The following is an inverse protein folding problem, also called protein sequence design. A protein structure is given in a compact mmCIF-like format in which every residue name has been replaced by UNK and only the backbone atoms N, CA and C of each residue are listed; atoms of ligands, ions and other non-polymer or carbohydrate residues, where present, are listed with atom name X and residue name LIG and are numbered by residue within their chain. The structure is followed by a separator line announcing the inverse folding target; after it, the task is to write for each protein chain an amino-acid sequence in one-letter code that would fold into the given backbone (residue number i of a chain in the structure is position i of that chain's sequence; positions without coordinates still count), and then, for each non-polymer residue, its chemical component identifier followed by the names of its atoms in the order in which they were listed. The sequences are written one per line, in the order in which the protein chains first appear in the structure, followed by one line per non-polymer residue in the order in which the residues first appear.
data_IF_976738088054
#
_entry.id   IF_976738088054
#
_cell.length_a   1.000
_cell.length_b   1.000
_cell.length_c   1.000
_cell.angle_alpha   90.00
_cell.angle_beta   90.00
_cell.angle_gamma   90.00
#
_symmetry.space_group_name_H-M   'P 1'
#
loop_
_entity.id
_entity.type
_entity.pdbx_description
1 polymer ?
#
# COMPACT_ATOMS: atom_id res chain seq x y z
N UNK A 1 -13.52 80.38 34.24
CA UNK A 1 -11.73 80.81 34.24
C UNK A 1 -11.55 79.14 33.96
N UNK A 2 -11.44 78.81 32.68
CA UNK A 2 -10.11 79.53 31.53
C UNK A 2 -9.11 78.27 31.13
N UNK A 3 -9.52 77.34 30.44
CA UNK A 3 -7.98 76.22 29.44
C UNK A 3 -7.22 75.71 30.42
N UNK A 4 -6.76 74.46 29.78
CA UNK A 4 -6.40 74.35 28.97
C UNK A 4 -6.29 72.61 28.32
N UNK A 5 -6.14 72.42 27.25
CA UNK A 5 -6.24 71.23 26.51
C UNK A 5 -5.06 69.85 26.68
N UNK A 6 -5.66 68.88 26.46
CA UNK A 6 -4.58 67.93 25.91
C UNK A 6 -5.69 66.84 25.29
N UNK A 7 -5.21 66.74 23.84
CA UNK A 7 -5.73 64.72 23.32
C UNK A 7 -4.96 64.26 23.67
N UNK A 8 -5.32 62.79 24.57
CA UNK A 8 -4.64 62.24 24.12
C UNK A 8 -5.40 60.77 23.50
N UNK A 9 -5.26 60.11 22.26
CA UNK A 9 -5.38 59.23 21.40
C UNK A 9 -4.98 57.85 22.67
N UNK A 10 -6.09 56.99 22.95
CA UNK A 10 -5.91 55.88 23.59
C UNK A 10 -6.01 54.64 22.75
N UNK A 11 -5.36 54.04 22.22
CA UNK A 11 -5.47 52.97 20.73
C UNK A 11 -5.73 51.52 21.93
N UNK A 12 -6.68 51.07 21.21
CA UNK A 12 -7.39 49.59 21.54
C UNK A 12 -6.19 48.61 21.62
N UNK A 13 -5.64 48.08 22.12
CA UNK A 13 -4.85 47.34 22.04
C UNK A 13 -5.45 45.82 22.00
N UNK A 14 -5.42 45.72 20.41
CA UNK A 14 -6.29 44.33 20.10
C UNK A 14 -5.16 43.24 20.69
N UNK A 15 -5.08 42.69 21.53
CA UNK A 15 -4.55 41.22 22.24
C UNK A 15 -4.91 40.26 20.94
N UNK A 16 -4.33 40.01 20.21
CA UNK A 16 -3.99 38.69 19.10
C UNK A 16 -3.39 37.38 20.27
N UNK A 17 -4.54 36.69 20.59
CA UNK A 17 -4.66 35.49 21.13
C UNK A 17 -4.19 34.58 20.20
N UNK A 18 -2.79 33.97 19.99
CA UNK A 18 -2.73 33.18 18.90
C UNK A 18 -2.59 31.81 19.47
N UNK A 19 -3.26 31.49 19.40
CA UNK A 19 -3.91 29.91 19.73
C UNK A 19 -3.24 29.02 18.89
N UNK A 20 -1.88 28.58 19.39
CA UNK A 20 -0.98 27.37 18.58
C UNK A 20 -2.54 26.29 18.40
N UNK A 21 -2.93 26.26 17.26
CA UNK A 21 -3.23 24.94 17.35
C UNK A 21 -2.11 24.08 16.72
N UNK A 22 -1.62 23.56 18.05
CA UNK A 22 -0.96 22.24 17.74
C UNK A 22 -1.64 21.12 16.74
N UNK A 23 -1.12 20.90 15.07
CA UNK A 23 -1.90 20.23 14.90
C UNK A 23 -1.33 18.70 15.28
N UNK A 24 -2.12 17.89 16.16
CA UNK A 24 -1.28 16.65 15.77
C UNK A 24 -1.19 16.26 14.62
N UNK A 25 -0.15 15.79 14.13
CA UNK A 25 0.00 14.81 13.10
C UNK A 25 -0.24 13.18 14.00
N UNK A 26 -1.77 13.27 13.10
CA UNK A 26 -2.76 11.71 13.55
C UNK A 26 -1.69 10.69 12.66
N UNK A 27 -0.79 9.89 13.51
CA UNK A 27 -0.66 8.89 12.74
C UNK A 27 -2.10 8.06 12.34
N UNK A 28 -1.86 7.98 10.97
CA UNK A 28 -3.04 7.28 10.15
C UNK A 28 -2.82 5.96 9.76
N UNK A 29 -1.25 5.60 9.59
CA UNK A 29 -1.17 4.23 9.87
C UNK A 29 -1.26 3.63 11.38
N UNK A 30 -1.80 2.71 11.93
CA UNK A 30 -1.76 2.51 13.79
C UNK A 30 -0.98 1.13 13.70
N UNK A 31 0.20 0.76 14.05
CA UNK A 31 0.53 -0.22 14.23
C UNK A 31 0.24 -0.83 15.61
N UNK A 32 -0.51 -2.11 16.09
CA UNK A 32 -0.41 -2.66 17.13
C UNK A 32 0.49 -4.19 16.70
N UNK A 33 1.15 -4.27 17.50
CA UNK A 33 2.00 -5.55 17.93
C UNK A 33 1.56 -6.80 17.93
N UNK A 34 1.74 -8.00 17.58
CA UNK A 34 0.36 -8.81 17.72
C UNK A 34 1.85 -10.34 17.91
N UNK A 35 1.58 -11.40 18.32
CA UNK A 35 2.30 -12.62 18.67
C UNK A 35 1.26 -13.78 18.54
N UNK A 36 -0.04 -13.31 18.24
CA UNK A 36 -0.79 -14.17 17.85
C UNK A 36 -0.88 -14.75 16.67
N UNK A 37 -0.43 -16.12 15.86
CA UNK A 37 -0.18 -16.53 14.61
C UNK A 37 -1.67 -16.49 13.82
N UNK A 38 -2.84 -16.91 15.08
CA UNK A 38 -3.76 -16.97 14.25
C UNK A 38 -4.95 -15.44 14.10
N UNK A 39 -4.26 -14.91 14.67
CA UNK A 39 -4.83 -13.34 14.66
C UNK A 39 -4.51 -13.00 13.12
N UNK A 40 -3.31 -12.87 12.73
CA UNK A 40 -2.20 -12.55 11.77
C UNK A 40 -2.68 -12.97 10.62
N UNK A 41 -2.97 -14.31 10.79
CA UNK A 41 -3.50 -14.77 9.54
C UNK A 41 -5.35 -14.97 9.50
N UNK A 42 -6.01 -14.47 10.03
CA UNK A 42 -6.99 -14.17 9.68
C UNK A 42 -7.07 -12.85 9.42
N UNK A 43 -6.65 -12.12 9.60
CA UNK A 43 -6.70 -10.31 9.56
C UNK A 43 -6.40 -10.55 7.83
N UNK A 44 -5.26 -11.73 7.79
CA UNK A 44 -4.93 -11.39 6.01
C UNK A 44 -6.27 -11.81 5.53
N UNK A 45 -7.00 -12.95 5.72
CA UNK A 45 -7.96 -13.27 5.05
C UNK A 45 -9.20 -12.33 4.40
N UNK A 46 -9.73 -11.73 3.52
CA UNK A 46 -10.90 -11.33 2.64
C UNK A 46 -11.74 -12.21 2.90
N UNK A 47 -12.86 -11.96 3.73
CA UNK A 47 -14.27 -12.06 3.65
C UNK A 47 -14.68 -12.76 2.24
N UNK A 48 -15.37 -14.16 2.97
CA UNK A 48 -16.09 -14.47 1.55
C UNK A 48 -15.31 -15.40 0.58
N UNK A 49 -14.47 -15.20 0.67
CA UNK A 49 -13.19 -15.74 -0.38
C UNK A 49 -12.81 -17.12 -0.08
N UNK A 50 -13.20 -18.07 -0.36
CA UNK A 50 -14.02 -19.38 -0.29
C UNK A 50 -12.57 -20.51 0.19
N UNK A 51 -11.67 -19.75 1.72
CA UNK A 51 -10.32 -19.69 1.87
C UNK A 51 -10.36 -20.03 3.36
N UNK A 52 -10.18 -21.33 4.06
CA UNK A 52 -10.46 -21.84 5.07
C UNK A 52 -9.11 -21.76 5.96
N UNK A 53 -8.23 -20.73 6.65
CA UNK A 53 -7.22 -21.60 7.32
C UNK A 53 -7.40 -22.66 8.45
N UNK A 54 -6.40 -23.43 8.02
CA UNK A 54 -6.45 -24.89 8.95
C UNK A 54 -5.33 -24.43 9.94
N UNK A 55 -4.33 -24.19 9.95
CA UNK A 55 -3.52 -23.30 11.00
C UNK A 55 -2.51 -22.71 11.23
N UNK A 56 -1.81 -21.98 12.03
CA UNK A 56 -0.85 -20.75 12.18
C UNK A 56 -0.12 -20.63 13.13
N UNK A 57 1.16 -20.57 12.70
CA UNK A 57 2.31 -20.69 13.49
C UNK A 57 3.30 -19.66 13.02
N UNK A 58 3.60 -19.13 13.88
CA UNK A 58 4.66 -17.56 14.14
C UNK A 58 5.39 -17.78 14.67
N UNK A 59 6.94 -18.05 14.00
CA UNK A 59 7.94 -17.98 14.80
C UNK A 59 9.03 -16.97 14.21
N UNK A 60 10.64 -16.80 15.47
CA UNK A 60 11.23 -16.43 14.89
C UNK A 60 13.00 -16.94 14.59
N UNK A 61 13.78 -16.65 15.17
CA UNK A 61 15.06 -17.12 15.08
C UNK A 61 15.82 -18.24 16.06
N UNK A 62 16.69 -18.39 16.11
CA UNK A 62 17.75 -19.24 17.26
C UNK A 62 18.29 -18.41 18.35
N UNK A 63 18.58 -18.01 19.77
CA UNK A 63 19.20 -17.19 20.52
C UNK A 63 20.92 -17.13 19.85
N UNK A 64 21.79 -16.59 19.26
CA UNK A 64 23.00 -16.44 19.04
C UNK A 64 23.59 -16.88 20.24
N UNK A 65 24.08 -18.20 20.46
CA UNK A 65 25.42 -18.22 21.60
C UNK A 65 26.18 -16.54 21.80
N UNK A 66 26.22 -15.99 22.25
CA UNK A 66 27.41 -15.11 22.36
C UNK A 66 28.48 -15.94 22.72
N UNK A 67 29.19 -16.47 21.74
CA UNK A 67 30.55 -16.72 21.53
C UNK A 67 31.19 -15.75 22.73
N UNK A 68 31.48 -16.36 24.50
CA UNK A 68 32.03 -15.25 25.00
C UNK A 68 33.45 -15.07 24.33
N UNK A 69 33.63 -13.68 24.05
CA UNK A 69 35.31 -12.88 23.65
C UNK A 69 35.83 -13.08 24.97
N UNK A 70 36.23 -14.61 25.31
CA UNK A 70 36.83 -14.92 26.07
C UNK A 70 38.16 -13.98 25.68
N UNK A 71 39.04 -13.43 26.60
CA UNK A 71 40.30 -12.52 26.78
C UNK A 71 41.42 -13.41 26.84
N UNK A 72 41.68 -14.24 25.72
CA UNK A 72 42.94 -15.23 25.23
C UNK A 72 44.06 -14.16 26.03
N UNK A 73 44.17 -14.09 27.49
CA UNK A 73 45.48 -13.47 27.93
C UNK A 73 46.21 -15.07 28.41
N UNK A 74 47.05 -15.60 27.57
CA UNK A 74 47.86 -16.48 27.95
C UNK A 74 47.51 -17.67 27.45
N UNK A 75 48.93 -18.07 27.30
CA UNK A 75 49.06 -19.92 27.36
C UNK A 75 48.26 -21.22 27.47
N UNK A 76 47.35 -21.87 26.62
CA UNK A 76 47.12 -23.29 26.37
C UNK A 76 46.16 -23.90 27.39
N UNK A 77 45.13 -23.98 26.87
CA UNK A 77 43.85 -25.25 26.89
C UNK A 77 42.77 -24.55 27.66
N UNK A 78 42.18 -24.51 27.21
CA UNK A 78 40.55 -23.90 27.09
C UNK A 78 39.78 -25.46 26.96
N UNK A 79 39.72 -26.41 27.56
CA UNK A 79 38.19 -27.54 27.25
C UNK A 79 36.85 -27.12 27.50
N UNK A 80 36.14 -27.61 26.66
CA UNK A 80 34.59 -27.11 26.75
C UNK A 80 34.16 -26.60 28.23
N UNK A 81 33.86 -26.08 28.84
CA UNK A 81 32.84 -26.00 30.07
C UNK A 81 31.38 -26.32 29.82
N UNK A 82 30.86 -27.13 30.75
CA UNK A 82 29.71 -27.44 30.43
C UNK A 82 28.82 -26.58 30.77
N UNK A 83 28.06 -25.84 29.69
CA UNK A 83 27.11 -25.13 29.14
C UNK A 83 26.12 -26.11 29.45
N UNK A 84 25.20 -25.15 30.31
CA UNK A 84 23.30 -25.87 30.67
C UNK A 84 22.89 -25.88 29.36
N UNK A 85 22.22 -26.70 29.27
CA UNK A 85 21.69 -27.13 27.57
C UNK A 85 20.68 -25.93 27.33
N UNK A 86 20.40 -24.93 27.14
CA UNK A 86 19.64 -23.86 25.98
C UNK A 86 19.14 -24.99 24.92
N UNK A 87 17.83 -25.04 25.00
CA UNK A 87 16.93 -25.84 23.90
C UNK A 87 17.15 -24.87 22.40
N UNK A 88 18.50 -25.19 22.22
CA UNK A 88 18.38 -24.94 20.49
C UNK A 88 17.65 -25.14 19.45
N UNK A 89 16.46 -26.12 19.49
CA UNK A 89 15.63 -26.91 18.84
C UNK A 89 14.29 -26.27 18.19
N UNK A 90 14.24 -25.41 19.35
CA UNK A 90 12.82 -24.37 19.48
C UNK A 90 13.11 -22.93 18.67
N UNK A 91 12.09 -22.77 18.15
CA UNK A 91 12.50 -21.35 17.92
C UNK A 91 12.03 -19.87 18.77
N UNK A 92 12.20 -19.12 19.25
CA UNK A 92 12.28 -18.07 19.78
C UNK A 92 10.83 -17.27 19.24
N UNK A 93 10.30 -16.43 20.18
CA UNK A 93 9.28 -15.82 19.86
C UNK A 93 9.92 -14.77 18.89
N UNK A 94 8.89 -14.48 17.60
CA UNK A 94 9.22 -13.10 17.01
C UNK A 94 8.56 -11.82 17.93
N UNK A 95 9.79 -11.39 19.23
CA UNK A 95 9.35 -9.79 19.51
C UNK A 95 9.22 -8.77 19.32
N UNK A 96 8.06 -8.28 18.89
CA UNK A 96 7.95 -7.14 18.38
C UNK A 96 8.03 -6.61 17.07
N UNK A 97 8.43 -8.25 16.34
CA UNK A 97 8.31 -8.16 15.17
C UNK A 97 7.37 -8.42 14.20
N UNK A 98 6.26 -8.71 14.89
CA UNK A 98 5.30 -8.45 14.06
C UNK A 98 3.94 -8.07 14.83
N UNK A 99 2.90 -7.48 13.89
CA UNK A 99 1.87 -7.13 14.43
C UNK A 99 1.21 -6.65 13.31
N UNK A 100 -0.54 -5.88 13.89
CA UNK A 100 -1.80 -5.81 12.68
C UNK A 100 -1.23 -3.88 12.91
N UNK A 101 -1.75 -3.73 11.43
CA UNK A 101 -2.01 -2.19 10.88
C UNK A 101 -3.47 -2.05 10.57
N UNK A 102 -4.06 -0.36 10.84
CA UNK A 102 -4.95 -0.09 9.78
C UNK A 102 -4.24 1.06 9.39
N UNK A 103 -4.66 1.43 7.96
CA UNK A 103 -4.16 2.56 6.96
C UNK A 103 -4.99 3.69 6.60
N UNK A 104 -5.36 4.37 7.83
CA UNK A 104 -6.36 5.78 7.42
C UNK A 104 -6.05 6.43 6.11
N UNK A 105 -4.61 6.53 6.66
CA UNK A 105 -3.73 7.77 5.38
C UNK A 105 -3.67 6.87 4.09
N UNK A 106 -4.04 5.75 3.83
CA UNK A 106 -3.61 5.31 2.04
C UNK A 106 -2.12 5.62 2.34
N UNK A 107 -1.37 5.58 2.82
CA UNK A 107 0.13 5.35 2.79
C UNK A 107 0.63 4.22 2.20
N UNK A 108 1.26 4.03 1.20
CA UNK A 108 1.64 3.32 0.15
C UNK A 108 1.02 2.45 -0.66
N UNK A 109 0.04 3.37 -0.73
CA UNK A 109 -1.33 2.97 -1.54
C UNK A 109 -2.24 1.13 -1.33
N UNK A 110 -2.07 1.73 0.63
CA UNK A 110 -2.50 0.00 0.90
C UNK A 110 -4.16 -0.13 1.52
N UNK A 111 -4.81 -0.82 1.34
CA UNK A 111 -6.23 -0.67 1.89
C UNK A 111 -6.28 -0.22 3.26
N UNK A 112 -7.46 0.27 2.92
CA UNK A 112 -7.59 1.38 4.15
C UNK A 112 -7.83 0.43 5.79
N UNK A 113 -8.40 -0.86 5.86
CA UNK A 113 -8.61 -1.84 6.85
C UNK A 113 -7.07 -2.27 6.98
N UNK A 114 -6.30 -2.36 6.32
CA UNK A 114 -5.19 -2.65 7.18
C UNK A 114 -4.75 -4.16 6.43
N UNK A 115 -4.09 -4.46 7.72
CA UNK A 115 -3.08 -5.92 7.34
C UNK A 115 -2.12 -6.47 8.53
N UNK A 116 -1.29 -7.32 8.35
CA UNK A 116 -0.30 -7.84 9.29
C UNK A 116 0.96 -6.49 8.67
N UNK A 117 2.48 -6.54 9.31
CA UNK A 117 3.46 -6.01 9.27
C UNK A 117 4.34 -6.94 9.88
N UNK A 118 5.24 -6.80 9.62
CA UNK A 118 6.40 -7.82 9.94
C UNK A 118 7.53 -6.86 9.69
N UNK A 119 8.33 -7.10 10.67
CA UNK A 119 9.83 -6.20 10.48
C UNK A 119 10.64 -7.01 11.24
N UNK A 120 11.85 -6.85 10.95
CA UNK A 120 13.24 -7.56 11.50
C UNK A 120 13.52 -6.59 13.07
N UNK A 121 13.47 -5.82 12.82
CA UNK A 121 13.29 -5.21 14.42
C UNK A 121 11.93 -4.90 15.03
N UNK A 122 11.81 -4.14 14.94
CA UNK A 122 10.15 -3.23 16.13
C UNK A 122 9.46 -2.52 14.63
N UNK A 123 8.12 -3.31 14.84
CA UNK A 123 6.80 -3.28 14.18
C UNK A 123 6.50 -2.09 13.97
N UNK A 124 6.79 -1.22 15.74
CA UNK A 124 5.92 0.07 16.21
C UNK A 124 6.60 1.07 15.96
N UNK A 125 8.02 1.12 15.33
CA UNK A 125 8.65 1.98 14.61
C UNK A 125 8.57 2.84 13.70
N UNK A 126 7.52 1.88 12.66
CA UNK A 126 7.13 2.14 11.15
C UNK A 126 5.66 2.88 10.79
N UNK A 127 5.42 3.42 11.71
CA UNK A 127 4.15 3.97 11.84
C UNK A 127 4.42 5.23 10.69
N UNK A 128 3.30 5.29 10.56
CA UNK A 128 3.59 6.35 9.05
C UNK A 128 3.83 8.11 9.41
N UNK A 129 4.59 9.03 8.93
CA UNK A 129 4.84 10.09 9.22
C UNK A 129 6.39 10.37 8.44
N UNK A 130 7.05 11.74 9.43
CA UNK A 130 7.81 12.40 8.23
C UNK A 130 9.23 11.50 9.03
N UNK A 131 10.19 10.57 8.15
CA UNK A 131 11.50 10.15 8.92
C UNK A 131 11.81 10.93 9.55
N UNK A 132 11.83 10.72 10.98
CA UNK A 132 12.64 10.92 12.06
C UNK A 132 14.57 10.50 12.54
N UNK A 133 14.39 9.79 11.94
CA UNK A 133 15.82 8.69 12.73
C UNK A 133 15.98 8.33 11.05
N UNK A 134 17.41 8.07 10.38
CA UNK A 134 17.87 7.57 9.58
C UNK A 134 18.41 6.13 10.19
N UNK A 135 18.23 5.71 10.80
CA UNK A 135 18.55 4.26 11.09
C UNK A 135 18.13 3.63 12.08
N UNK A 136 16.81 3.72 12.64
CA UNK A 136 15.58 2.81 13.17
C UNK A 136 16.41 0.99 12.85
N UNK A 137 16.46 0.58 14.22
CA UNK A 137 17.41 -0.99 14.44
C UNK A 137 17.28 -1.35 15.79
N UNK A 138 16.38 -3.22 15.90
CA UNK A 138 16.49 -3.58 16.79
C UNK A 138 17.15 -4.54 16.79
N UNK A 139 18.38 -5.30 16.67
CA UNK A 139 19.17 -6.14 17.20
C UNK A 139 18.17 -7.40 18.19
N UNK A 140 17.53 -8.07 17.67
CA UNK A 140 16.93 -9.09 18.21
C UNK A 140 18.02 -10.49 18.97
N UNK A 141 19.21 -10.47 18.18
CA UNK A 141 20.16 -11.50 19.15
C UNK A 141 19.87 -12.84 18.82
N UNK A 142 18.97 -12.64 17.49
CA UNK A 142 18.97 -14.26 16.67
C UNK A 142 19.27 -14.78 15.77
N UNK A 143 19.19 -15.69 15.39
CA UNK A 143 20.28 -15.87 14.12
C UNK A 143 19.04 -17.15 13.33
N UNK A 144 19.10 -16.90 12.04
CA UNK A 144 18.17 -17.86 11.14
C UNK A 144 18.83 -19.06 11.18
N UNK A 145 17.46 -19.83 11.33
CA UNK A 145 17.95 -21.35 11.12
C UNK A 145 18.47 -21.88 9.61
N UNK A 146 18.77 -22.92 9.68
CA UNK A 146 19.47 -23.42 7.78
C UNK A 146 18.45 -23.47 6.87
N UNK A 147 17.37 -23.80 7.40
CA UNK A 147 16.11 -23.73 6.24
C UNK A 147 15.56 -22.19 5.81
N UNK A 148 15.68 -21.37 6.94
CA UNK A 148 15.56 -19.80 6.75
C UNK A 148 16.67 -19.36 5.92
N UNK A 149 18.26 -19.59 6.35
CA UNK A 149 18.88 -19.32 5.40
C UNK A 149 18.98 -19.42 4.15
N UNK A 150 18.84 -21.17 3.73
CA UNK A 150 18.84 -22.04 2.27
C UNK A 150 17.59 -20.90 1.20
N UNK A 151 16.50 -21.04 2.25
CA UNK A 151 15.26 -19.84 1.22
C UNK A 151 15.58 -18.60 1.53
N UNK A 152 16.34 -18.07 2.38
CA UNK A 152 16.57 -16.13 2.20
C UNK A 152 18.04 -16.17 1.28
N UNK A 153 18.89 -16.71 1.44
CA UNK A 153 20.22 -17.16 0.45
C UNK A 153 20.13 -16.30 -1.26
N UNK A 154 19.42 -16.98 -2.19
CA UNK A 154 18.73 -16.68 -3.40
C UNK A 154 18.54 -15.54 -3.30
N UNK A 155 17.84 -14.84 -2.57
CA UNK A 155 16.97 -13.10 -2.03
C UNK A 155 18.00 -12.38 -2.08
N UNK A 156 19.07 -12.38 -1.05
CA UNK A 156 19.84 -11.85 -0.61
C UNK A 156 21.38 -11.40 -0.75
N UNK A 157 21.42 -13.09 -1.31
CA UNK A 157 22.82 -12.86 -1.67
C UNK A 157 23.72 -13.48 -1.13
N UNK A 158 23.59 -13.88 0.43
CA UNK A 158 24.54 -13.65 2.03
C UNK A 158 23.85 -15.58 1.95
N UNK A 159 24.79 -16.12 3.17
CA UNK A 159 24.54 -17.09 3.30
C UNK A 159 24.01 -16.93 4.72
N UNK A 160 24.32 -16.10 5.50
CA UNK A 160 23.27 -15.60 7.39
C UNK A 160 22.36 -14.64 7.62
N UNK A 161 21.39 -15.23 7.88
CA UNK A 161 20.42 -14.20 8.06
C UNK A 161 20.77 -14.12 9.88
N UNK A 162 19.95 -12.85 10.19
CA UNK A 162 19.47 -12.50 11.31
C UNK A 162 18.46 -11.45 11.36
N UNK A 163 17.61 -12.17 12.95
CA UNK A 163 16.30 -11.27 13.35
C UNK A 163 15.22 -12.08 12.18
N UNK A 164 15.19 -13.22 12.07
CA UNK A 164 13.87 -13.76 11.06
C UNK A 164 12.71 -13.67 12.15
N UNK A 165 11.59 -13.38 11.08
CA UNK A 165 10.40 -13.48 11.57
C UNK A 165 9.74 -14.00 10.54
N UNK A 166 8.87 -15.19 10.59
CA UNK A 166 8.15 -16.03 9.93
C UNK A 166 6.80 -16.54 10.16
N UNK A 167 6.24 -16.97 9.22
CA UNK A 167 4.08 -16.97 9.74
C UNK A 167 4.28 -17.85 8.57
N UNK A 168 4.01 -19.25 9.15
CA UNK A 168 3.50 -20.51 8.44
C UNK A 168 1.98 -20.38 8.29
N UNK A 169 1.28 -20.53 7.34
CA UNK A 169 -0.29 -20.82 7.22
C UNK A 169 -0.65 -22.13 6.74
N UNK A 170 -1.33 -22.65 6.78
CA UNK A 170 -1.85 -23.75 6.03
C UNK A 170 -3.40 -23.49 6.00
N UNK A 171 -4.15 -23.75 4.55
CA UNK A 171 -5.33 -23.43 4.22
C UNK A 171 -5.41 -24.04 3.33
N UNK A 172 -6.81 -24.35 3.44
CA UNK A 172 -7.98 -25.20 2.42
C UNK A 172 -8.34 -24.35 1.27
N UNK A 173 -8.53 -24.87 -0.13
CA UNK A 173 -9.14 -24.26 -1.32
C UNK A 173 -10.43 -25.06 -1.03
N UNK A 174 -11.62 -24.42 -1.18
CA UNK A 174 -12.40 -25.40 -1.76
C UNK A 174 -12.74 -25.95 -2.98
N UNK A 175 -13.82 -26.74 -3.35
CA UNK A 175 -13.57 -27.20 -4.56
C UNK A 175 -14.22 -26.11 -5.49
N UNK A 176 -13.77 -26.17 -6.79
CA UNK A 176 -14.35 -25.07 -7.42
C UNK A 176 -14.25 -23.67 -7.43
N UNK A 177 -13.21 -23.50 -6.66
CA UNK A 177 -12.79 -22.08 -6.17
C UNK A 177 -11.24 -21.34 -6.89
N UNK A 178 -10.90 -20.45 -6.41
CA UNK A 178 -9.75 -19.83 -6.81
C UNK A 178 -9.18 -20.79 -7.16
N UNK A 179 -8.22 -20.28 -8.71
CA UNK A 179 -6.93 -21.10 -8.94
C UNK A 179 -5.70 -19.65 -8.71
N UNK A 180 -6.10 -18.69 -8.58
CA UNK A 180 -4.66 -17.44 -7.89
C UNK A 180 -5.14 -16.93 -6.86
N UNK A 181 -4.65 -16.74 -5.50
CA UNK A 181 -4.81 -15.50 -4.54
C UNK A 181 -3.91 -14.27 -4.73
N UNK A 182 -4.36 -13.25 -4.75
CA UNK A 182 -3.39 -12.09 -4.05
C UNK A 182 -3.17 -11.68 -3.07
N UNK A 183 -2.26 -10.90 -2.91
CA UNK A 183 -1.81 -10.66 -1.69
C UNK A 183 -1.16 -9.06 -2.48
N UNK A 184 -1.59 -7.77 -1.37
CA UNK A 184 -1.14 -5.97 -1.35
C UNK A 184 -0.17 -6.17 -0.82
N UNK A 185 1.09 -5.33 -1.03
CA UNK A 185 1.89 -5.23 -0.25
C UNK A 185 2.86 -3.91 -0.17
N UNK A 186 3.54 -3.48 0.94
CA UNK A 186 4.73 -2.60 0.58
C UNK A 186 6.06 -2.71 1.43
N UNK A 187 7.00 -2.71 0.89
CA UNK A 187 8.23 -3.00 1.44
C UNK A 187 9.15 -2.17 1.72
N UNK A 188 9.65 -1.62 3.01
CA UNK A 188 11.08 -0.39 2.64
C UNK A 188 12.07 -0.84 3.98
N UNK A 189 13.31 0.02 3.75
CA UNK A 189 14.42 -0.52 4.40
C UNK A 189 14.65 0.71 4.84
N UNK A 190 15.53 0.46 6.47
CA UNK A 190 16.26 1.79 7.05
C UNK A 190 17.76 1.73 6.08
N UNK A 191 18.18 0.33 5.46
CA UNK A 191 19.37 0.13 4.86
C UNK A 191 19.39 0.97 3.90
N UNK A 192 18.77 1.57 2.97
CA UNK A 192 18.53 2.56 2.05
C UNK A 192 18.46 3.46 2.24
N UNK A 193 19.92 4.35 1.54
CA UNK A 193 20.11 4.36 0.10
C UNK A 193 21.89 3.83 0.32
N UNK A 194 22.55 3.74 1.71
CA UNK A 194 23.65 3.44 1.97
C UNK A 194 23.82 2.08 1.84
N UNK A 195 23.42 1.16 1.77
CA UNK A 195 24.13 -0.27 1.94
C UNK A 195 23.33 -0.91 0.34
N UNK A 196 22.66 -0.46 -0.64
CA UNK A 196 22.66 -0.95 -1.56
C UNK A 196 23.98 -1.58 -2.17
N UNK A 197 23.86 -2.79 -2.98
CA UNK A 197 24.88 -3.78 -3.73
C UNK A 197 25.97 -4.21 -2.61
N UNK A 198 25.47 -4.44 -1.25
CA UNK A 198 26.12 -4.82 -0.28
C UNK A 198 26.21 -6.01 0.42
N UNK A 199 26.72 -6.42 1.35
CA UNK A 199 26.71 -7.56 2.01
C UNK A 199 24.84 -7.24 2.99
N UNK A 200 24.43 -6.15 3.24
CA UNK A 200 23.32 -5.82 4.15
C UNK A 200 22.24 -5.35 3.45
N UNK A 201 21.48 -6.62 2.41
CA UNK A 201 20.58 -6.54 1.74
C UNK A 201 19.57 -7.70 2.39
N UNK A 202 18.34 -7.08 3.21
CA UNK A 202 17.55 -7.78 3.90
C UNK A 202 16.76 -8.80 2.42
N UNK A 203 16.25 -9.70 3.25
CA UNK A 203 15.78 -10.80 2.36
C UNK A 203 14.17 -10.80 3.30
N UNK A 204 13.35 -10.96 2.25
CA UNK A 204 11.45 -10.93 1.79
C UNK A 204 11.63 -12.30 1.28
N UNK A 205 10.82 -13.11 1.78
CA UNK A 205 10.65 -14.31 0.95
C UNK A 205 9.07 -14.19 0.90
N UNK A 206 8.30 -14.88 0.12
CA UNK A 206 7.03 -15.26 0.40
C UNK A 206 6.55 -16.62 -0.65
N UNK A 207 6.85 -17.51 0.03
CA UNK A 207 6.96 -19.15 -0.38
C UNK A 207 5.00 -20.02 -0.60
N UNK A 208 4.96 -20.14 -1.31
CA UNK A 208 3.55 -21.43 -1.57
C UNK A 208 4.05 -22.27 -2.05
N UNK A 209 3.46 -23.65 -1.44
CA UNK A 209 3.60 -24.82 -1.35
C UNK A 209 5.05 -25.35 -1.92
N UNK A 210 6.54 -24.33 -1.17
CA UNK A 210 7.39 -24.35 -1.20
C UNK A 210 8.12 -23.86 -2.48
N UNK A 211 7.68 -23.02 -2.87
CA UNK A 211 7.94 -21.95 -4.30
C UNK A 211 8.04 -20.93 -3.28
N UNK A 212 9.14 -19.77 -4.13
CA UNK A 212 8.83 -18.46 -3.71
C UNK A 212 8.02 -17.56 -4.93
N UNK A 213 7.41 -16.79 -4.43
CA UNK A 213 6.44 -16.20 -5.22
C UNK A 213 6.73 -14.38 -4.69
N UNK A 214 7.39 -13.87 -4.22
CA UNK A 214 7.82 -12.53 -4.00
C UNK A 214 8.94 -11.95 -4.86
N UNK A 215 8.38 -11.46 -5.77
CA UNK A 215 9.08 -10.21 -6.68
C UNK A 215 8.37 -9.39 -7.20
N UNK A 216 8.81 -8.21 -7.30
CA UNK A 216 8.15 -7.52 -8.55
C UNK A 216 8.68 -6.89 -9.82
N UNK A 217 7.91 -6.93 -10.90
CA UNK A 217 8.93 -6.14 -11.91
C UNK A 217 9.53 -4.76 -11.94
N UNK A 218 10.92 -4.77 -12.63
CA UNK A 218 11.30 -3.38 -12.61
C UNK A 218 10.47 -2.00 -13.28
N UNK A 219 10.37 -0.83 -13.66
CA UNK A 219 10.18 0.17 -13.74
C UNK A 219 10.35 -0.37 -15.81
N UNK A 220 8.97 -0.43 -16.36
CA UNK A 220 9.48 -0.60 -17.44
C UNK A 220 9.55 -1.71 -18.09
N UNK A 221 9.80 -3.04 -16.88
CA UNK A 221 9.09 -4.29 -17.39
C UNK A 221 8.16 -4.90 -18.04
N UNK A 222 7.90 -5.52 -18.67
CA UNK A 222 6.97 -6.30 -19.50
C UNK A 222 6.23 -7.16 -18.66
N UNK A 223 4.78 -8.00 -18.86
CA UNK A 223 4.18 -9.43 -17.71
C UNK A 223 4.82 -10.22 -18.13
N UNK A 224 4.99 -11.41 -17.44
CA UNK A 224 5.80 -12.30 -17.80
C UNK A 224 7.28 -12.02 -17.52
N UNK A 225 8.02 -10.91 -17.88
CA UNK A 225 9.76 -10.66 -17.50
C UNK A 225 9.77 -11.56 -16.11
N UNK A 226 11.32 -11.68 -15.42
CA UNK A 226 11.72 -12.42 -14.47
C UNK A 226 11.13 -11.24 -13.04
N UNK A 227 10.69 -11.76 -12.38
CA UNK A 227 10.93 -10.85 -11.10
C UNK A 227 11.87 -10.61 -10.16
N UNK A 228 11.99 -9.63 -10.28
CA UNK A 228 13.32 -8.94 -9.16
C UNK A 228 13.04 -9.10 -7.74
N UNK A 229 13.58 -9.73 -6.83
CA UNK A 229 13.72 -9.80 -5.46
C UNK A 229 13.18 -8.72 -4.76
N UNK A 230 12.62 -8.88 -3.30
CA UNK A 230 12.61 -7.85 -2.99
C UNK A 230 12.96 -7.41 -1.86
N UNK A 231 13.85 -6.34 -2.06
CA UNK A 231 15.07 -6.16 -1.37
C UNK A 231 15.34 -4.66 -1.56
N UNK A 232 16.20 -4.25 -1.28
CA UNK A 232 17.04 -2.77 -1.74
C UNK A 232 17.74 -2.31 -2.41
N UNK A 233 18.27 -4.04 -3.29
CA UNK A 233 19.10 -3.69 -4.59
C UNK A 233 18.13 -4.06 -5.76
N UNK A 234 16.80 -4.10 -5.60
CA UNK A 234 15.63 -3.44 -6.87
C UNK A 234 15.80 -2.46 -6.92
N UNK A 235 16.10 -2.05 -8.45
CA UNK A 235 16.04 -0.72 -9.49
C UNK A 235 15.31 -0.20 -8.89
N UNK A 236 14.15 -0.08 -8.67
CA UNK A 236 13.04 1.01 -8.39
C UNK A 236 13.06 0.96 -6.83
N UNK A 237 14.03 0.68 -5.56
CA UNK A 237 13.77 1.67 -4.39
C UNK A 237 14.13 3.17 -4.14
N UNK A 238 13.60 3.59 -3.54
CA UNK A 238 13.65 5.16 -3.74
C UNK A 238 12.82 5.58 -2.47
N UNK A 239 13.53 7.05 -1.85
CA UNK A 239 13.09 7.53 -0.34
C UNK A 239 11.83 8.10 -0.78
N UNK A 240 10.76 7.39 0.35
CA UNK A 240 9.20 8.01 -0.19
C UNK A 240 9.41 9.24 1.29
N UNK A 241 8.27 10.27 0.93
CA UNK A 241 7.90 11.40 1.95
C UNK A 241 6.66 10.46 2.66
N UNK A 242 6.29 10.34 4.21
CA UNK A 242 5.28 10.51 4.58
C UNK A 242 5.32 9.26 5.45
N UNK A 243 6.53 8.32 5.72
CA UNK A 243 7.06 7.10 6.33
C UNK A 243 8.26 7.47 7.11
N UNK A 244 8.75 6.86 8.07
CA UNK A 244 9.50 6.75 9.04
C UNK A 244 10.86 5.82 7.79
N UNK A 245 10.37 5.08 6.92
CA UNK A 245 11.67 3.98 6.27
C UNK A 245 12.20 5.38 5.46
N UNK A 246 13.83 4.67 5.44
CA UNK A 246 14.93 5.68 4.65
C UNK A 246 14.36 5.59 2.91
N UNK A 247 14.16 4.36 2.62
CA UNK A 247 13.19 3.95 1.27
C UNK A 247 12.00 2.69 1.20
N UNK A 248 11.78 2.89 0.04
CA UNK A 248 10.85 2.16 0.21
C UNK A 248 10.51 1.62 -1.60
N UNK A 249 10.44 0.28 -1.88
CA UNK A 249 10.23 -0.54 -2.94
C UNK A 249 8.98 0.32 -3.96
N UNK A 250 8.98 0.94 -4.91
CA UNK A 250 8.09 1.32 -5.66
C UNK A 250 8.23 1.83 -7.27
N UNK A 251 8.06 0.21 -8.01
CA UNK A 251 7.94 0.14 -9.31
C UNK A 251 7.22 1.11 -9.66
N UNK A 252 7.17 2.10 -11.22
CA UNK A 252 6.74 2.33 -11.59
C UNK A 252 6.32 3.86 -10.43
N UNK A 253 6.98 3.96 -9.85
CA UNK A 253 6.57 4.95 -8.55
C UNK A 253 5.70 4.74 -7.89
N UNK A 254 5.06 3.49 -7.82
CA UNK A 254 3.82 3.17 -7.05
C UNK A 254 4.44 2.28 -5.62
N UNK A 255 4.37 2.30 -4.44
CA UNK A 255 4.57 1.80 -3.35
C UNK A 255 4.18 0.29 -3.50
N UNK A 256 2.88 0.22 -3.94
CA UNK A 256 1.95 -1.14 -3.95
C UNK A 256 2.61 -1.81 -4.82
N UNK A 257 2.68 -3.16 -3.92
CA UNK A 257 3.26 -4.34 -4.47
C UNK A 257 2.20 -5.35 -4.72
N UNK A 258 2.11 -5.99 -5.58
CA UNK A 258 1.08 -7.38 -6.02
C UNK A 258 1.72 -8.48 -5.89
N UNK A 259 1.75 -9.47 -4.81
CA UNK A 259 1.61 -10.90 -5.38
C UNK A 259 0.78 -11.80 -5.95
N UNK A 260 0.48 -12.61 -7.12
CA UNK A 260 -0.16 -13.25 -7.19
C UNK A 260 -0.25 -14.53 -7.55
N UNK A 261 -0.75 -15.39 -6.33
CA UNK A 261 -0.11 -16.70 -5.84
C UNK A 261 -0.78 -17.72 -6.14
N UNK A 262 0.02 -18.37 -6.98
CA UNK A 262 -1.16 -19.99 -7.69
C UNK A 262 -1.53 -21.15 -6.43
N UNK A 263 -2.78 -21.54 -6.44
CA UNK A 263 -3.23 -22.28 -5.36
C UNK A 263 -3.30 -23.30 -5.51
N UNK A 264 -3.52 -24.63 -5.42
CA UNK A 264 -4.35 -25.81 -5.48
C UNK A 264 -5.59 -26.03 -5.00
N UNK A 265 -6.06 -26.52 -5.80
CA UNK A 265 -7.39 -27.50 -4.28
C UNK A 265 -7.04 -28.30 -3.44
N UNK A 266 -8.22 -27.71 -2.30
CA UNK A 266 -7.39 -28.56 -1.05
C UNK A 266 -6.72 -27.87 -0.28
N UNK A 267 -5.54 -28.55 0.06
CA UNK A 267 -4.37 -27.91 0.82
C UNK A 267 -3.54 -27.23 0.64
N UNK A 268 -3.01 -26.16 1.26
CA UNK A 268 -2.09 -25.04 0.67
C UNK A 268 -1.35 -25.01 1.77
N UNK A 269 0.66 -24.44 1.27
CA UNK A 269 0.96 -23.48 2.61
C UNK A 269 1.57 -22.48 2.25
N UNK A 270 1.41 -21.49 3.00
CA UNK A 270 2.17 -20.31 2.81
C UNK A 270 3.22 -19.98 3.55
N UNK A 271 4.38 -19.76 3.54
CA UNK A 271 5.16 -19.32 4.60
C UNK A 271 5.56 -17.64 3.93
N UNK A 272 6.12 -16.20 5.00
CA UNK A 272 5.90 -15.33 4.97
C UNK A 272 7.50 -15.56 5.82
N UNK A 273 8.87 -14.72 5.06
CA UNK A 273 10.12 -15.17 6.27
C UNK A 273 10.48 -13.35 5.39
N UNK A 274 10.86 -13.04 6.74
CA UNK A 274 11.41 -11.50 6.45
C UNK A 274 12.60 -11.65 7.48
N UNK A 275 13.94 -11.66 6.89
CA UNK A 275 15.22 -11.45 7.47
C UNK A 275 16.38 -10.61 7.44
N UNK A 276 17.08 -10.10 8.41
CA UNK A 276 18.20 -9.35 7.95
C UNK A 276 19.36 -10.28 7.42
N UNK A 277 20.21 -9.42 6.69
CA UNK A 277 21.21 -9.97 5.33
C UNK A 277 22.49 -9.43 6.40
N UNK A 278 23.48 -10.45 6.70
CA UNK A 278 24.78 -10.54 7.40
C UNK A 278 25.31 -9.61 8.78
N UNK A 279 24.05 -9.07 9.14
CA UNK A 279 24.10 -8.40 10.90
C UNK A 279 22.39 -8.21 10.73
N UNK A 280 22.23 -7.98 12.54
CA UNK A 280 21.07 -7.32 12.38
C UNK A 280 20.54 -5.71 13.13
N UNK A 281 21.81 -4.69 12.25
CA UNK A 281 21.54 -3.44 13.04
C UNK A 281 20.23 -2.44 12.11
N UNK A 282 20.27 -2.61 11.34
CA UNK A 282 19.02 -1.57 10.51
C UNK A 282 18.23 -2.56 10.11
N UNK A 283 16.59 -2.13 10.51
CA UNK A 283 15.79 -3.24 9.88
C UNK A 283 15.21 -2.73 8.99
N UNK A 284 14.58 -4.00 8.32
CA UNK A 284 13.55 -3.69 6.92
C UNK A 284 12.21 -4.11 7.47
N UNK A 285 11.35 -4.03 6.79
CA UNK A 285 9.68 -3.44 6.72
C UNK A 285 8.82 -4.19 5.84
N UNK A 286 7.72 -5.71 5.79
CA UNK A 286 7.07 -5.43 5.23
C UNK A 286 5.34 -4.75 5.61
N UNK A 287 4.63 -4.69 4.55
CA UNK A 287 3.29 -4.73 5.35
C UNK A 287 2.76 -5.27 4.14
N UNK A 288 1.88 -5.93 4.52
CA UNK A 288 0.74 -6.93 3.37
C UNK A 288 -0.59 -7.13 4.01
N UNK A 289 -1.70 -6.90 3.06
CA UNK A 289 -2.91 -6.57 3.06
C UNK A 289 -3.60 -7.68 2.47
N UNK A 290 -4.85 -8.04 2.57
CA UNK A 290 -5.53 -8.61 1.31
C UNK A 290 -5.59 -10.12 0.92
N UNK A 291 -5.60 -10.81 1.31
CA UNK A 291 -5.85 -12.18 0.79
C UNK A 291 -6.89 -12.90 0.25
N UNK A 292 -7.10 -13.13 -1.16
CA UNK A 292 -8.22 -12.96 -1.60
C UNK A 292 -8.20 -13.16 -3.66
N UNK A 293 -9.45 -13.86 -4.15
CA UNK A 293 -8.82 -13.58 -5.57
C UNK A 293 -9.26 -12.54 -6.21
N UNK A 294 -8.49 -12.20 -7.64
CA UNK A 294 -9.02 -10.54 -7.64
C UNK A 294 -10.70 -10.35 -8.28
N UNK A 295 -11.40 -9.37 -8.22
CA UNK A 295 -12.53 -8.67 -8.80
C UNK A 295 -13.59 -9.44 -8.07
N UNK A 296 -13.54 -10.40 -6.72
CA UNK A 296 -14.43 -10.93 -5.73
C UNK A 296 -14.30 -10.14 -4.53
N UNK A 297 -13.93 -8.99 -4.57
CA UNK A 297 -13.87 -8.55 -3.14
C UNK A 297 -13.80 -6.69 -3.28
N UNK A 298 -14.69 -5.51 -2.42
CA UNK A 298 -13.83 -4.58 -2.46
C UNK A 298 -12.09 -4.53 -2.17
N UNK A 299 -11.83 -5.43 -1.62
CA UNK A 299 -10.39 -5.40 -0.59
C UNK A 299 -9.43 -5.82 -1.86
N UNK A 300 -10.03 -6.90 -3.03
CA UNK A 300 -8.98 -7.41 -4.09
C UNK A 300 -9.41 -6.74 -5.52
N UNK A 301 -9.49 -5.32 -5.24
CA UNK A 301 -10.04 -5.10 -7.36
C UNK A 301 -9.63 -5.55 -8.23
N UNK A 302 -10.21 -5.79 -9.30
CA UNK A 302 -9.16 -6.00 -10.53
C UNK A 302 -8.93 -4.46 -10.73
N UNK A 303 -7.63 -4.49 -10.79
CA UNK A 303 -6.48 -3.32 -11.39
C UNK A 303 -6.50 -3.21 -12.55
N UNK A 304 -5.71 -2.01 -13.27
CA UNK A 304 -6.05 -2.11 -14.82
C UNK A 304 -4.51 -2.78 -15.37
N UNK A 305 -4.36 -3.37 -16.27
CA UNK A 305 -3.55 -4.18 -17.15
C UNK A 305 -2.39 -3.41 -16.56
N UNK A 306 -0.99 -3.70 -15.86
CA UNK A 306 0.14 -2.94 -15.27
C UNK A 306 1.48 -2.47 -16.85
N UNK A 307 0.97 -3.33 -18.12
CA UNK A 307 1.87 -3.14 -18.74
C UNK A 307 1.28 -2.04 -19.99
N UNK A 308 0.16 -1.82 -19.95
CA UNK A 308 -0.71 -0.66 -20.75
C UNK A 308 -1.97 -0.52 -19.94
N UNK A 309 -1.79 0.26 -19.32
CA UNK A 309 -3.14 0.73 -18.32
C UNK A 309 -4.60 1.47 -18.98
N UNK A 310 -3.49 1.79 -20.56
CA UNK A 310 -4.74 3.00 -20.74
C UNK A 310 -4.89 2.38 -22.47
N UNK A 311 -5.97 2.84 -23.13
CA UNK A 311 -5.91 2.80 -24.63
C UNK A 311 -6.06 4.18 -25.15
N UNK A 312 -5.71 4.50 -26.44
CA UNK A 312 -5.23 5.40 -27.18
C UNK A 312 -5.97 6.89 -26.78
N UNK A 313 -6.84 6.73 -26.32
CA UNK A 313 -7.71 8.32 -25.55
C UNK A 313 -7.95 8.15 -24.26
N UNK A 314 -7.03 7.20 -23.18
CA UNK A 314 -6.74 7.60 -21.91
C UNK A 314 -7.56 6.56 -21.28
N UNK A 315 -8.47 6.03 -21.79
CA UNK A 315 -9.56 5.41 -21.01
C UNK A 315 -8.71 3.65 -20.48
N UNK A 316 -9.32 3.56 -19.42
CA UNK A 316 -8.65 1.75 -18.85
C UNK A 316 -9.56 1.23 -18.81
N UNK A 317 -9.12 0.19 -19.71
CA UNK A 317 -9.31 -0.92 -20.74
C UNK A 317 -9.20 -2.17 -19.45
N UNK A 318 -9.68 -2.99 -19.09
CA UNK A 318 -9.49 -4.03 -18.06
C UNK A 318 -9.69 -5.47 -19.64
N UNK A 319 -9.53 -6.33 -19.25
CA UNK A 319 -9.08 -7.86 -20.17
C UNK A 319 -9.72 -8.85 -19.15
N UNK A 320 -10.71 -9.34 -19.19
CA UNK A 320 -11.43 -10.48 -18.38
C UNK A 320 -11.94 -11.47 -18.83
N UNK A 321 -12.39 -12.72 -18.75
CA UNK A 321 -12.52 -13.87 -19.05
C UNK A 321 -13.89 -13.48 -18.64
N UNK A 322 -14.50 -14.84 -19.46
CA UNK A 322 -15.89 -15.10 -19.74
C UNK A 322 -16.81 -14.24 -18.23
N UNK A 323 -17.99 -13.89 -18.15
CA UNK A 323 -18.64 -13.04 -17.04
C UNK A 323 -20.11 -14.18 -17.01
N UNK A 324 -19.87 -14.52 -15.47
CA UNK A 324 -21.30 -15.03 -15.30
C UNK A 324 -22.66 -14.57 -14.91
N UNK A 325 -23.57 -14.62 -15.31
CA UNK A 325 -25.03 -14.08 -14.82
C UNK A 325 -24.54 -13.71 -13.48
N UNK A 326 -24.93 -12.62 -12.64
CA UNK A 326 -25.14 -11.95 -11.65
C UNK A 326 -23.71 -12.28 -10.86
N UNK A 327 -23.05 -12.30 -11.21
CA UNK A 327 -21.52 -12.16 -10.60
C UNK A 327 -21.23 -10.56 -10.44
N UNK A 328 -20.74 -10.65 -8.94
CA UNK A 328 -20.44 -8.98 -8.82
C UNK A 328 -18.73 -9.12 -8.84
N UNK A 329 -18.46 -8.39 -10.11
CA UNK A 329 -17.01 -8.04 -10.15
C UNK A 329 -16.75 -6.67 -9.63
N UNK A 330 -15.59 -6.40 -8.73
CA UNK A 330 -14.92 -5.23 -8.48
C UNK A 330 -14.06 -4.39 -9.06
N UNK A 331 -13.81 -3.08 -9.43
CA UNK A 331 -13.11 -2.76 -10.20
C UNK A 331 -12.51 -1.56 -9.58
N UNK A 332 -11.14 -0.82 -10.18
CA UNK A 332 -10.72 0.22 -8.96
C UNK A 332 -9.82 0.80 -10.14
N UNK A 333 -10.13 2.27 -10.73
CA UNK A 333 -9.18 3.39 -11.51
C UNK A 333 -8.73 4.31 -10.78
N UNK A 334 -8.00 5.05 -10.97
CA UNK A 334 -6.86 6.52 -10.99
C UNK A 334 -7.80 7.49 -11.23
N UNK A 335 -7.54 8.15 -9.69
CA UNK A 335 -8.38 9.62 -9.17
C UNK A 335 -9.11 10.28 -10.56
N UNK A 336 -10.60 10.56 -10.25
CA UNK A 336 -11.71 11.46 -10.71
C UNK A 336 -12.81 12.10 -9.63
N UNK A 337 -13.13 13.05 -10.53
CA UNK A 337 -14.41 13.27 -9.44
C UNK A 337 -15.50 12.60 -9.66
N UNK A 338 -15.09 11.23 -10.40
CA UNK A 338 -16.18 10.44 -11.22
C UNK A 338 -15.72 9.38 -11.94
N UNK A 339 -16.54 8.47 -12.67
CA UNK A 339 -16.37 7.52 -13.87
C UNK A 339 -17.42 7.54 -14.30
N UNK A 340 -17.13 6.89 -15.57
CA UNK A 340 -18.14 6.40 -16.67
C UNK A 340 -17.39 4.84 -16.55
N UNK A 341 -18.42 4.24 -16.50
CA UNK A 341 -18.15 2.52 -16.69
C UNK A 341 -19.49 2.20 -18.00
N UNK A 342 -18.41 1.35 -18.93
CA UNK A 342 -18.99 0.96 -20.28
C UNK A 342 -18.41 -0.43 -20.09
N UNK A 343 -19.86 -1.11 -20.54
CA UNK A 343 -19.67 -2.72 -21.04
C UNK A 343 -20.50 -3.46 -22.46
N UNK A 344 -20.06 -3.96 -22.63
CA UNK A 344 -20.64 -4.74 -23.68
C UNK A 344 -21.72 -5.54 -23.94
N UNK A 345 -22.29 -5.78 -22.00
CA UNK A 345 -23.16 -6.66 -21.59
C UNK A 345 -24.40 -5.72 -20.81
N UNK A 346 -25.44 -6.13 -20.79
CA UNK A 346 -26.27 -5.49 -19.69
C UNK A 346 -25.85 -5.64 -18.58
N UNK A 347 -26.19 -4.50 -17.98
CA UNK A 347 -25.20 -4.34 -15.88
C UNK A 347 -26.82 -4.66 -15.58
N UNK A 348 -26.70 -5.54 -14.42
CA UNK A 348 -28.15 -5.88 -13.73
C UNK A 348 -27.58 -4.96 -12.27
N UNK A 349 -26.47 -4.62 -11.39
CA UNK A 349 -26.25 -4.08 -10.28
C UNK A 349 -25.07 -3.19 -10.36
N UNK A 350 -25.11 -2.30 -9.55
CA UNK A 350 -23.78 -1.44 -9.17
C UNK A 350 -24.03 -1.44 -8.13
N UNK A 351 -22.98 -1.65 -7.34
CA UNK A 351 -22.40 -1.30 -5.57
C UNK A 351 -21.24 -0.06 -5.39
N UNK A 352 -22.30 1.17 -5.08
CA UNK A 352 -20.80 2.09 -4.62
C UNK A 352 -20.14 1.38 -3.56
N UNK A 353 -19.06 2.54 -3.63
CA UNK A 353 -17.79 1.87 -2.75
C UNK A 353 -18.14 2.31 -1.61
N UNK A 354 -17.41 0.92 -0.77
CA UNK A 354 -18.01 1.19 0.86
C UNK A 354 -17.12 2.00 1.74
N UNK A 355 -17.28 2.45 2.56
CA UNK A 355 -17.03 3.39 3.56
C UNK A 355 -15.62 3.20 3.88
N UNK A 356 -15.25 1.76 4.07
CA UNK A 356 -13.87 0.79 4.93
C UNK A 356 -13.28 1.02 3.50
N UNK A 357 -13.73 0.98 2.35
CA UNK A 357 -12.47 0.85 1.31
C UNK A 357 -11.96 2.91 0.89
N UNK A 358 -13.33 3.43 0.65
CA UNK A 358 -13.02 4.54 0.53
C UNK A 358 -13.91 5.78 1.52
N UNK A 359 -13.51 6.68 2.76
CA UNK A 359 -13.76 6.96 3.81
C UNK A 359 -14.72 8.60 3.08
N UNK A 360 -15.65 8.38 2.17
CA UNK A 360 -16.66 8.87 1.92
C UNK A 360 -17.90 9.42 2.51
N UNK A 361 -18.18 10.30 3.51
CA UNK A 361 -19.16 10.27 4.36
C UNK A 361 -20.89 10.75 3.96
N UNK A 362 -20.57 11.66 2.64
CA UNK A 362 -21.70 12.23 2.05
C UNK A 362 -22.00 11.09 0.81
N UNK A 363 -21.58 10.60 0.49
CA UNK A 363 -22.01 9.54 -0.19
C UNK A 363 -21.47 9.73 -1.71
N UNK A 364 -22.64 9.01 -3.11
CA UNK A 364 -22.16 8.94 -4.23
C UNK A 364 -23.54 9.56 -5.37
N UNK A 365 -23.81 9.49 -6.27
CA UNK A 365 -24.35 10.37 -7.26
C UNK A 365 -24.04 9.36 -8.69
N UNK A 366 -25.13 8.29 -8.69
CA UNK A 366 -25.39 7.18 -9.70
C UNK A 366 -26.27 8.28 -11.32
N UNK A 367 -25.46 8.11 -12.00
CA UNK A 367 -25.82 8.76 -13.17
C UNK A 367 -26.26 7.56 -14.54
N UNK A 368 -26.83 7.82 -15.49
CA UNK A 368 -26.97 7.00 -16.28
C UNK A 368 -28.26 7.20 -17.21
N UNK A 369 -27.88 6.51 -19.02
CA UNK A 369 -28.85 7.18 -19.48
C UNK A 369 -30.36 5.84 -20.28
N UNK A 370 -31.58 6.14 -20.23
CA UNK A 370 -32.14 5.02 -20.02
C UNK A 370 -33.46 6.05 -20.84
N UNK A 371 -33.52 5.62 -22.13
CA UNK A 371 -34.83 6.00 -23.08
C UNK A 371 -34.33 7.00 -23.85
N UNK A 372 -33.41 7.64 -23.72
CA UNK A 372 -32.89 8.87 -24.52
C UNK A 372 -33.10 10.00 -23.01
N UNK A 373 -33.24 9.73 -21.82
CA UNK A 373 -33.33 10.51 -20.37
C UNK A 373 -32.43 9.76 -19.45
N UNK A 374 -31.76 11.01 -19.35
CA UNK A 374 -30.96 10.98 -18.35
C UNK A 374 -31.12 10.86 -16.55
N UNK A 375 -30.75 9.91 -16.24
CA UNK A 375 -31.57 9.05 -14.85
C UNK A 375 -30.46 9.45 -13.56
N UNK A 376 -30.92 9.95 -12.62
CA UNK A 376 -30.01 10.06 -11.14
C UNK A 376 -30.34 9.67 -10.16
N UNK A 377 -29.64 9.26 -8.92
CA UNK A 377 -30.03 8.70 -7.96
C UNK A 377 -29.07 9.24 -6.87
N UNK A 378 -29.48 9.35 -5.84
CA UNK A 378 -27.76 9.24 -4.60
C UNK A 378 -27.98 7.76 -3.96
N UNK A 379 -26.51 7.47 -3.48
CA UNK A 379 -25.91 6.48 -3.38
C UNK A 379 -25.62 6.58 -1.65
N UNK A 380 -25.81 5.96 -0.71
CA UNK A 380 -24.72 5.93 0.97
C UNK A 380 -23.80 5.19 0.39
N UNK A 381 -22.80 5.39 1.00
CA UNK A 381 -21.48 4.53 0.58
C UNK A 381 -21.74 2.64 1.14
N UNK A 382 -21.11 2.03 -0.01
CA UNK A 382 -21.91 0.79 0.20
C UNK A 382 -22.99 0.09 -0.34
N UNK A 383 -23.85 1.35 -1.23
CA UNK A 383 -24.94 1.14 -1.20
C UNK A 383 -25.60 0.29 -2.63
N UNK A 384 -26.09 -0.47 -2.82
CA UNK A 384 -26.31 -1.18 -4.19
C UNK A 384 -27.46 -0.76 -4.37
N UNK A 385 -27.39 -0.22 -6.10
CA UNK A 385 -28.14 0.07 -6.95
C UNK A 385 -29.15 -1.21 -7.60
N UNK A 386 -30.38 -1.66 -7.95
CA UNK A 386 -30.43 -2.72 -9.19
C UNK A 386 -31.15 -2.03 -9.90
N UNK A 387 -30.58 -2.59 -11.57
CA UNK A 387 -31.14 -1.61 -12.68
C UNK A 387 -32.77 -2.31 -12.71
N UNK A 388 -32.47 -3.62 -12.57
CA UNK A 388 -33.72 -4.85 -13.71
C UNK A 388 -34.94 -4.73 -12.36
N UNK A 389 -34.58 -5.03 -11.01
CA UNK A 389 -35.61 -4.23 -10.07
C UNK A 389 -36.08 -3.17 -10.04
N UNK A 390 -35.44 -2.24 -10.41
CA UNK A 390 -35.91 -0.80 -10.78
C UNK A 390 -36.88 -0.40 -11.94
N UNK A 391 -36.22 -1.52 -12.93
CA UNK A 391 -37.09 -1.60 -14.40
C UNK A 391 -36.59 -0.92 -15.45
N UNK A 392 -35.02 -0.72 -15.44
CA UNK A 392 -33.85 0.07 -16.27
C UNK A 392 -33.67 -1.12 -16.41
N UNK A 393 -34.21 -2.03 -17.91
CA UNK A 393 -33.13 -3.31 -18.52
C UNK A 393 -32.16 -2.59 -19.34
N UNK A 394 -31.04 -3.42 -19.85
CA UNK A 394 -30.69 -3.18 -20.87
C UNK A 394 -29.78 -2.08 -20.33
N UNK A 395 -29.13 -1.35 -19.48
CA UNK A 395 -28.33 -0.49 -19.16
C UNK A 395 -26.89 -1.08 -19.37
N UNK A 396 -25.89 -0.57 -20.25
CA UNK A 396 -24.75 -0.86 -20.13
C UNK A 396 -23.68 0.08 -20.13
N UNK A 397 -24.02 1.77 -20.11
CA UNK A 397 -23.45 2.88 -18.93
C UNK A 397 -24.04 3.50 -18.14
N UNK A 398 -23.47 3.75 -16.97
CA UNK A 398 -23.33 4.31 -16.26
C UNK A 398 -22.01 5.05 -15.66
N UNK A 399 -22.79 6.14 -14.81
CA UNK A 399 -21.14 6.83 -14.31
C UNK A 399 -21.70 7.16 -12.48
N UNK A 400 -20.51 6.96 -11.65
CA UNK A 400 -20.76 7.09 -10.28
C UNK A 400 -20.11 8.60 -9.85
N UNK A 401 -20.35 9.79 -9.49
CA UNK A 401 -20.08 10.88 -9.30
C UNK A 401 -20.19 11.09 -7.55
N UNK A 402 -20.23 12.43 -7.47
CA UNK A 402 -19.86 12.99 -5.85
C UNK A 402 -18.95 12.64 -5.16
N UNK A 403 -17.78 12.26 -5.64
CA UNK A 403 -16.25 11.83 -4.79
C UNK A 403 -15.66 13.20 -4.53
N UNK A 404 -15.66 13.30 -2.82
CA UNK A 404 -15.48 14.21 -2.35
C UNK A 404 -14.00 14.55 -2.50
N UNK A 405 -14.12 15.54 -2.91
CA UNK A 405 -12.66 16.39 -3.33
C UNK A 405 -12.00 16.70 -2.57
N UNK A 406 -12.35 17.57 -1.13
CA UNK A 406 -11.69 17.80 0.02
C UNK A 406 -11.44 16.53 0.60
N UNK A 407 -11.87 14.97 0.20
CA UNK A 407 -10.29 14.36 0.80
C UNK A 407 -9.59 13.85 0.11
N UNK A 408 -8.87 14.85 -1.04
CA UNK A 408 -7.80 15.05 -1.15
C UNK A 408 -7.05 13.82 -1.80
N UNK A 409 -7.94 12.38 -1.86
CA UNK A 409 -7.30 11.24 -2.19
C UNK A 409 -6.48 11.07 -3.63
N UNK A 410 -5.02 10.53 -3.46
CA UNK A 410 -4.21 10.97 -4.12
C UNK A 410 -4.37 10.16 -5.55
N UNK A 411 -4.01 10.72 -6.35
CA UNK A 411 -4.42 10.91 -8.21
C UNK A 411 -3.80 9.83 -8.55
N UNK A 412 -2.47 9.20 -8.07
CA UNK A 412 -1.38 8.28 -8.37
C UNK A 412 -1.83 7.32 -7.63
N UNK A 413 -2.84 7.13 -7.36
CA UNK A 413 -3.69 6.05 -5.83
C UNK A 413 -4.56 5.47 -6.77
N UNK A 414 -4.11 4.23 -7.39
CA UNK A 414 -4.99 3.06 -7.99
C UNK A 414 -6.07 2.43 -6.87
N UNK A 415 -5.89 2.38 -5.82
CA UNK A 415 -6.98 1.65 -5.01
C UNK A 415 -7.64 3.13 -4.03
N UNK A 416 -7.81 4.13 -4.53
CA UNK A 416 -8.66 5.14 -4.11
C UNK A 416 -10.26 4.95 -4.66
N UNK A 417 -10.40 4.27 -4.99
CA UNK A 417 -12.18 4.13 -6.03
C UNK A 417 -12.43 2.74 -5.81
N UNK A 418 -13.18 2.21 -5.33
CA UNK A 418 -13.56 0.50 -5.75
C UNK A 418 -14.99 0.81 -6.20
N UNK A 419 -15.39 0.28 -7.25
CA UNK A 419 -16.97 -0.04 -7.47
C UNK A 419 -16.81 -1.80 -7.93
N UNK A 420 -18.27 -2.10 -7.02
CA UNK A 420 -18.39 -3.41 -7.72
C UNK A 420 -19.81 -3.33 -8.78
N UNK A 421 -19.55 -4.10 -9.98
CA UNK A 421 -20.64 -4.08 -11.11
C UNK A 421 -21.17 -5.89 -11.14
N UNK A 422 -22.51 -5.78 -11.28
CA UNK A 422 -22.81 -7.08 -11.67
C UNK A 422 -23.74 -7.23 -13.42
N UNK A 423 -23.44 -8.32 -14.04
CA UNK A 423 -24.54 -8.42 -15.05
C UNK A 423 -25.56 -9.09 -15.14
N UNK A 424 -26.29 -8.85 -15.88
CA UNK A 424 -27.64 -9.33 -16.60
C UNK A 424 -27.55 -11.15 -17.29
N UNK A 425 -26.54 -10.88 -17.91
CA UNK A 425 -26.34 -12.25 -19.13
C UNK A 425 -25.18 -12.28 -18.77
N UNK A 426 -24.58 -14.00 -18.76
CA UNK A 426 -23.28 -14.58 -19.39
C UNK A 426 -22.80 -14.30 -20.68
N UNK A 427 -21.61 -13.82 -20.73
CA UNK A 427 -20.73 -14.17 -21.50
C UNK A 427 -19.34 -13.47 -22.15
N UNK A 428 -18.16 -13.03 -23.04
CA UNK A 428 -17.46 -12.03 -23.23
C UNK A 428 -17.62 -10.85 -22.74
N UNK A 429 -16.79 -10.54 -21.98
CA UNK A 429 -17.06 -8.84 -21.73
C UNK A 429 -16.02 -7.78 -22.04
N UNK A 430 -16.11 -6.88 -22.17
CA UNK A 430 -15.52 -5.21 -22.88
C UNK A 430 -15.89 -4.30 -21.84
N UNK A 431 -14.80 -4.13 -21.09
CA UNK A 431 -15.28 -3.33 -19.76
C UNK A 431 -14.06 -1.98 -20.11
N UNK A 432 -14.56 -1.09 -20.22
CA UNK A 432 -13.84 0.35 -20.37
C UNK A 432 -14.11 1.33 -18.70
N UNK A 433 -13.57 2.40 -18.51
CA UNK A 433 -13.51 2.94 -17.38
C UNK A 433 -13.02 4.56 -17.87
N UNK A 434 -13.54 5.01 -17.91
CA UNK A 434 -13.36 6.51 -18.42
C UNK A 434 -13.21 7.73 -16.86
N UNK A 435 -12.38 7.92 -16.67
CA UNK A 435 -12.36 9.48 -15.34
C UNK A 435 -12.91 10.47 -16.18
N UNK A 436 -13.82 11.25 -15.12
CA UNK A 436 -14.34 12.32 -14.71
C UNK A 436 -14.00 13.42 -14.20
N UNK A 437 -12.44 14.05 -14.95
CA UNK A 437 -11.73 15.03 -14.06
C UNK A 437 -12.03 16.30 -13.34
N UNK A 438 -11.83 16.47 -12.68
CA UNK A 438 -12.62 18.28 -12.31
C UNK A 438 -11.00 18.53 -11.54
N UNK A 439 -10.45 20.19 -12.45
CA UNK A 439 -9.72 20.47 -12.20
C UNK A 439 -9.72 21.18 -11.32
N UNK A 440 -8.86 20.94 -9.89
CA UNK A 440 -9.21 21.78 -8.98
C UNK A 440 -7.65 22.35 -8.86
N UNK A 441 -7.56 23.82 -8.71
CA UNK A 441 -6.66 24.48 -8.48
C UNK A 441 -5.63 24.35 -7.65
N UNK A 442 -4.42 24.39 -7.65
CA UNK A 442 -3.13 24.12 -6.17
C UNK A 442 -3.38 25.24 -6.10
N UNK A 443 -4.14 25.21 -4.34
CA UNK A 443 -4.05 26.53 -3.51
C UNK A 443 -2.34 27.47 -3.48
N UNK A 444 -2.03 26.72 -4.28
CA UNK A 444 -0.51 27.09 -4.49
C UNK A 444 0.01 27.39 -5.77
N UNK A 445 -0.95 27.07 -6.58
CA UNK A 445 -0.97 28.08 -8.30
C UNK A 445 -0.50 29.35 -7.73
N UNK A 446 0.20 30.26 -7.26
CA UNK A 446 0.42 31.58 -7.83
C UNK A 446 0.35 32.15 -9.06
N UNK A 447 -0.65 32.63 -9.52
CA UNK A 447 -0.57 33.39 -10.66
C UNK A 447 0.99 33.86 -10.99
N UNK A 448 1.18 33.76 -11.91
CA UNK A 448 2.23 33.98 -12.74
C UNK A 448 2.87 35.58 -12.41
N UNK A 449 3.61 36.14 -11.21
CA UNK A 449 3.85 37.38 -10.97
C UNK A 449 3.96 37.83 -12.60
N UNK A 450 3.23 39.07 -12.64
CA UNK A 450 3.57 39.97 -14.03
C UNK A 450 4.78 40.43 -14.24
N UNK A 451 6.37 39.65 -14.14
CA UNK A 451 7.33 39.70 -14.67
C UNK A 451 7.69 40.13 -15.83
N UNK A 452 6.98 39.58 -16.39
CA UNK A 452 6.86 39.60 -18.08
C UNK A 452 6.39 40.90 -18.69
N UNK A 453 5.44 41.47 -17.64
CA UNK A 453 4.71 42.70 -17.85
C UNK A 453 5.92 44.22 -17.33
N UNK A 454 6.49 43.66 -16.43
CA UNK A 454 7.80 44.34 -16.05
C UNK A 454 8.94 44.39 -16.78
N UNK A 455 9.20 43.69 -17.08
CA UNK A 455 10.39 43.05 -18.30
C UNK A 455 10.33 43.63 -19.71
N UNK A 456 8.93 43.76 -20.02
CA UNK A 456 8.70 44.70 -21.45
C UNK A 456 8.58 45.95 -20.99
N UNK A 457 8.16 46.53 -19.80
CA UNK A 457 8.12 47.79 -19.77
C UNK A 457 9.69 48.01 -19.38
N UNK A 458 10.57 47.53 -18.60
CA UNK A 458 12.02 48.00 -18.53
C UNK A 458 12.77 47.70 -19.98
N UNK A 459 12.79 47.06 -21.22
CA UNK A 459 13.08 46.98 -22.48
C UNK A 459 12.58 48.21 -22.98
N UNK A 460 11.33 48.56 -23.14
CA UNK A 460 10.68 49.53 -24.01
C UNK A 460 11.11 51.04 -23.52
N UNK A 461 11.59 51.10 -22.09
CA UNK A 461 12.01 52.27 -21.59
C UNK A 461 13.63 52.70 -22.04
N UNK A 462 14.14 51.57 -21.99
CA UNK A 462 15.70 50.79 -22.48
C UNK A 462 15.81 51.86 -23.71
N UNK A 463 15.00 51.08 -24.78
CA UNK A 463 14.72 51.45 -26.00
C UNK A 463 14.51 53.05 -26.53
N UNK A 464 13.77 53.71 -25.59
CA UNK A 464 13.08 55.31 -25.85
C UNK A 464 14.23 56.04 -25.19
N UNK A 465 15.49 55.64 -24.38
CA UNK A 465 16.60 56.26 -23.79
C UNK A 465 17.74 56.55 -24.85
N UNK A 466 17.77 55.55 -25.91
CA UNK A 466 18.48 55.74 -27.21
C UNK A 466 18.47 56.49 -28.27
N UNK A 467 17.44 57.21 -28.32
CA UNK A 467 17.00 58.44 -29.08
C UNK A 467 17.29 59.74 -28.54
N UNK A 468 17.54 59.94 -27.94
CA UNK A 468 18.18 61.23 -27.08
C UNK A 468 20.04 61.25 -26.72
N UNK A 469 20.60 61.00 -27.80
CA UNK A 469 21.92 61.17 -27.78
C UNK A 469 22.40 61.49 -29.34
#
# INVERSE_FOLDING_TARGET
MRNRRSLIRLLLGVSALASLISSQFSYAIVITASQDATELANTLLVPGSGITINSAILSGGFSSESGDEGNCEDEIGCGPGENGNVNLDNPIAPLNQAGLFTNASGVYNLPAAGGIVFSTGNVTSYQDGPNTSNSFGLDNGSSASQEQNDQLSPLTGQLQHFDPVQLDISFTVDEDSASTITFFGAFGSEEFPEFVDSGFVDGFGLFVNGQNVAGALPTGASPGDELAPININHPDFLPLPGTELNGVLAPNGNPLLRFDVPVQEGVNTFRLLLADASDGGYDSTIFLASFGELGESPFTPILPDPSNPTNEDGAFVFTLPDVQQDETIWFDPDVASGYTYTSSLAIATVTAPPFDAVPDPDGYILEFMFNNMLQQFALNSGETFDFVLNGFNGVTTFSIQGINLDLALDPDNPQAFVTGVSFAESGALSFTQDPITVFVPDVNDIPEPASILIISLGLGGLALRRRKI
#
